data_IF_924076106328
#
_entry.id   IF_924076106328
#
_cell.length_a   1.000
_cell.length_b   1.000
_cell.length_c   1.000
_cell.angle_alpha   90.00
_cell.angle_beta   90.00
_cell.angle_gamma   90.00
#
_symmetry.space_group_name_H-M   'P 1'
#
loop_
_entity.id
_entity.type
_entity.pdbx_description
1 polymer ?
#
# COMPACT_ATOMS: atom_id res chain seq x y z
N UNK A 1 10.43 -23.39 -0.28
CA UNK A 1 10.08 -22.61 -0.84
C UNK A 1 10.56 -22.15 -2.16
N UNK A 2 10.29 -22.13 -3.23
CA UNK A 2 10.48 -21.60 -4.31
C UNK A 2 9.11 -20.42 -5.17
N UNK A 3 9.29 -19.84 -5.48
CA UNK A 3 8.36 -18.81 -6.27
C UNK A 3 9.15 -18.83 -8.01
N UNK A 4 7.63 -18.88 -8.80
CA UNK A 4 8.24 -18.46 -10.31
C UNK A 4 7.96 -16.99 -10.86
N UNK A 5 8.42 -17.02 -11.40
CA UNK A 5 8.54 -14.92 -12.21
C UNK A 5 8.05 -15.61 -13.56
N UNK A 6 7.19 -14.65 -13.59
CA UNK A 6 6.70 -14.35 -15.55
C UNK A 6 6.84 -13.07 -15.77
N UNK A 7 7.44 -12.86 -17.50
CA UNK A 7 7.21 -11.30 -17.54
C UNK A 7 5.62 -10.83 -18.27
N UNK A 8 4.80 -10.32 -17.76
CA UNK A 8 3.52 -9.76 -17.85
C UNK A 8 3.20 -8.43 -18.67
N UNK A 9 3.34 -8.38 -19.93
CA UNK A 9 2.82 -7.02 -20.65
C UNK A 9 1.69 -6.37 -20.42
N UNK A 10 1.80 -5.01 -20.13
CA UNK A 10 0.69 -4.15 -19.43
C UNK A 10 -0.54 -4.08 -20.84
N UNK A 11 -1.43 -3.99 -20.76
CA UNK A 11 -2.50 -3.99 -21.57
C UNK A 11 -2.27 -4.88 -23.32
N UNK A 12 -2.12 -6.59 -22.51
CA UNK A 12 -2.17 -6.97 -23.96
C UNK A 12 -2.62 -8.37 -23.33
N UNK A 13 -3.48 -8.84 -24.26
CA UNK A 13 -4.31 -9.91 -24.04
C UNK A 13 -3.44 -11.53 -24.05
N UNK A 14 -1.72 -11.53 -23.50
CA UNK A 14 -1.30 -12.33 -23.40
C UNK A 14 -1.72 -12.44 -21.54
N UNK A 15 -1.78 -11.65 -20.95
CA UNK A 15 -1.57 -11.45 -19.77
C UNK A 15 -3.19 -12.87 -19.39
N UNK A 16 -4.37 -12.40 -20.15
CA UNK A 16 -5.58 -13.72 -19.87
C UNK A 16 -5.38 -14.45 -19.92
N UNK A 17 -4.48 -14.67 -20.82
CA UNK A 17 -4.27 -16.94 -21.28
C UNK A 17 -3.40 -17.10 -20.37
N UNK A 18 -2.64 -16.18 -19.53
CA UNK A 18 -1.62 -16.50 -18.32
C UNK A 18 -2.36 -16.69 -17.21
N UNK A 19 -3.51 -16.03 -16.64
CA UNK A 19 -4.03 -15.60 -15.31
C UNK A 19 -4.81 -17.14 -15.64
N UNK A 20 -5.74 -17.30 -16.91
CA UNK A 20 -6.47 -18.39 -17.05
C UNK A 20 -5.48 -19.64 -16.73
N UNK A 21 -4.67 -19.99 -17.69
CA UNK A 21 -3.73 -20.88 -17.57
C UNK A 21 -3.10 -21.29 -15.85
N UNK A 22 -3.12 -20.51 -15.37
CA UNK A 22 -2.31 -20.37 -14.33
C UNK A 22 -3.59 -20.90 -12.91
N UNK A 23 -4.80 -20.22 -13.28
CA UNK A 23 -5.92 -20.61 -12.32
C UNK A 23 -5.96 -20.15 -10.84
N UNK A 24 -5.19 -19.19 -10.49
CA UNK A 24 -5.18 -19.09 -9.31
C UNK A 24 -6.00 -18.29 -7.95
N UNK A 25 -6.16 -19.28 -7.02
CA UNK A 25 -6.78 -19.16 -5.94
C UNK A 25 -6.80 -17.70 -5.56
N UNK A 26 -5.77 -16.85 -5.68
CA UNK A 26 -5.19 -15.87 -5.00
C UNK A 26 -4.57 -14.93 -5.36
N UNK A 27 -5.28 -14.08 -6.20
CA UNK A 27 -4.56 -12.71 -6.55
C UNK A 27 -3.73 -11.40 -5.67
N UNK A 28 -3.04 -11.38 -5.84
CA UNK A 28 -2.44 -10.05 -4.94
C UNK A 28 -1.77 -9.08 -5.42
N UNK A 29 -2.89 -8.15 -5.96
CA UNK A 29 -2.29 -6.60 -6.30
C UNK A 29 -1.38 -5.59 -5.37
N UNK A 30 -0.46 -5.43 -5.96
CA UNK A 30 0.76 -4.76 -5.12
C UNK A 30 0.30 -3.08 -5.61
N UNK A 31 -0.66 -2.38 -4.79
CA UNK A 31 -1.17 -0.99 -5.15
C UNK A 31 -2.10 -0.81 -6.48
N UNK A 32 -3.03 0.35 -5.80
CA UNK A 32 -4.09 0.21 -6.91
C UNK A 32 -3.91 0.48 -8.36
N UNK A 33 -2.35 0.48 -8.64
CA UNK A 33 -2.12 0.86 -9.80
C UNK A 33 -2.04 -0.19 -11.13
N UNK A 34 -1.76 -1.38 -10.16
CA UNK A 34 -1.60 -2.66 -10.62
C UNK A 34 -3.21 -3.29 -10.62
N UNK A 35 -4.19 -2.70 -9.43
CA UNK A 35 -5.53 -3.04 -9.54
C UNK A 35 -5.93 -2.76 -10.74
N UNK A 36 -6.39 -1.62 -10.88
CA UNK A 36 -6.94 -1.14 -11.95
C UNK A 36 -6.34 -1.66 -13.47
N UNK A 37 -4.36 -2.29 -13.78
CA UNK A 37 -4.73 -2.52 -14.90
C UNK A 37 -4.84 -3.94 -14.75
N UNK A 38 -4.97 -4.94 -14.25
CA UNK A 38 -4.97 -6.23 -14.07
C UNK A 38 -6.40 -6.70 -13.45
N UNK A 39 -6.98 -6.25 -12.46
CA UNK A 39 -7.88 -6.55 -11.49
C UNK A 39 -9.50 -6.64 -12.74
N UNK A 40 -9.55 -6.19 -13.37
CA UNK A 40 -10.59 -6.12 -14.06
C UNK A 40 -10.47 -7.53 -15.09
N UNK A 41 -9.41 -7.64 -15.50
CA UNK A 41 -9.00 -8.82 -16.52
C UNK A 41 -8.83 -10.30 -15.62
N UNK A 42 -8.45 -10.34 -14.25
CA UNK A 42 -8.59 -11.60 -13.34
C UNK A 42 -9.95 -11.76 -12.86
N UNK A 43 -10.41 -10.79 -12.92
CA UNK A 43 -12.15 -10.92 -12.46
C UNK A 43 -12.76 -11.27 -13.92
N UNK A 44 -12.48 -11.38 -14.76
CA UNK A 44 -13.24 -11.94 -15.80
C UNK A 44 -12.71 -13.47 -16.35
N UNK A 45 -11.54 -13.52 -16.30
CA UNK A 45 -10.72 -14.91 -16.51
C UNK A 45 -10.87 -15.91 -15.44
N UNK A 46 -10.62 -15.42 -13.99
CA UNK A 46 -10.65 -15.88 -12.83
C UNK A 46 -11.75 -15.83 -12.03
N UNK A 47 -12.73 -15.88 -11.92
CA UNK A 47 -14.22 -14.71 -11.19
C UNK A 47 -14.18 -15.66 -9.93
N UNK A 48 -13.46 -16.96 -9.49
CA UNK A 48 -13.52 -17.67 -8.06
C UNK A 48 -12.45 -17.29 -7.15
N UNK A 49 -11.62 -16.36 -8.05
CA UNK A 49 -10.16 -16.20 -7.05
C UNK A 49 -10.53 -14.96 -6.86
N UNK A 50 -9.72 -15.42 -5.05
CA UNK A 50 -9.66 -13.79 -3.86
C UNK A 50 -8.99 -12.58 -4.56
N UNK A 51 -9.53 -11.84 -4.74
CA UNK A 51 -8.97 -10.81 -5.19
C UNK A 51 -8.14 -9.80 -4.04
N UNK A 52 -7.14 -9.46 -3.74
CA UNK A 52 -6.85 -8.78 -2.57
C UNK A 52 -5.62 -7.30 -2.75
N UNK A 53 -5.64 -6.42 -2.35
CA UNK A 53 -4.99 -5.38 -2.46
C UNK A 53 -4.09 -4.98 -1.30
N UNK A 54 -2.51 -5.23 -1.76
CA UNK A 54 -1.10 -4.58 -0.77
C UNK A 54 -1.43 -2.85 -1.04
N UNK A 55 -1.88 -2.43 -0.20
CA UNK A 55 -1.93 -0.57 -0.30
C UNK A 55 -0.56 0.00 -0.24
N UNK A 56 0.31 -1.28 0.90
CA UNK A 56 1.41 -0.61 1.05
C UNK A 56 1.31 0.61 1.55
N UNK A 57 0.99 1.51 1.43
CA UNK A 57 0.32 2.93 2.03
C UNK A 57 -0.46 3.82 1.21
N UNK A 58 -1.48 4.54 2.09
CA UNK A 58 -2.14 5.61 1.30
C UNK A 58 -1.55 6.56 0.07
N UNK A 59 -0.84 5.90 -1.18
CA UNK A 59 -0.74 6.70 -1.99
C UNK A 59 -1.21 8.41 -2.22
N UNK A 60 -2.37 8.33 -2.39
CA UNK A 60 -3.21 9.26 -2.17
C UNK A 60 -2.82 10.36 -1.29
N UNK A 61 -3.23 10.06 -0.18
CA UNK A 61 -2.70 10.48 1.10
C UNK A 61 -1.41 11.48 0.93
N UNK A 62 -0.13 10.38 0.98
CA UNK A 62 0.96 10.96 0.82
C UNK A 62 1.24 12.06 -0.66
N UNK A 63 0.51 11.98 -1.56
CA UNK A 63 0.52 12.77 -2.73
C UNK A 63 -0.17 13.90 -2.27
N UNK A 64 -1.04 13.92 -1.70
CA UNK A 64 -1.63 15.34 -1.11
C UNK A 64 -1.08 16.37 -0.46
N UNK A 65 -0.45 15.08 0.60
CA UNK A 65 0.55 15.65 1.22
C UNK A 65 1.64 16.25 1.23
N UNK A 66 2.03 15.67 -0.05
CA UNK A 66 3.56 16.19 -0.79
C UNK A 66 2.92 17.55 -1.20
N UNK A 67 1.73 17.87 -2.22
CA UNK A 67 1.61 18.41 -3.20
C UNK A 67 1.23 20.04 -2.11
N UNK A 68 0.75 20.12 -0.76
CA UNK A 68 0.15 20.89 0.14
C UNK A 68 1.58 21.86 0.52
N UNK A 69 2.93 20.83 0.74
CA UNK A 69 3.74 21.14 1.18
C UNK A 69 4.40 22.07 0.23
N UNK A 70 4.94 21.85 -1.24
CA UNK A 70 5.33 21.92 -2.49
C UNK A 70 4.91 23.57 -2.89
N UNK A 71 3.61 23.83 -2.59
CA UNK A 71 2.50 24.87 -2.48
C UNK A 71 2.55 25.90 -1.03
N UNK A 72 3.09 25.47 0.09
CA UNK A 72 3.30 26.31 1.32
C UNK A 72 1.64 26.26 1.62
N UNK A 73 1.04 25.20 1.63
CA UNK A 73 -0.75 25.25 2.29
C UNK A 73 -0.53 24.16 3.18
N UNK A 74 -1.87 24.03 3.96
CA UNK A 74 -2.12 23.55 5.04
C UNK A 74 -2.30 22.00 4.51
N UNK A 75 -2.26 20.58 4.97
CA UNK A 75 -3.20 19.31 4.60
C UNK A 75 -4.68 19.77 4.77
N UNK A 76 -5.82 19.53 4.07
CA UNK A 76 -7.27 19.17 4.94
C UNK A 76 -7.71 18.15 4.40
N UNK A 77 -8.49 17.30 4.75
CA UNK A 77 -8.60 15.85 4.49
C UNK A 77 -9.70 16.12 3.11
N UNK A 78 -10.62 17.19 3.19
CA UNK A 78 -11.14 17.79 1.96
C UNK A 78 -10.75 17.61 1.35
N UNK A 79 -9.74 18.18 1.04
CA UNK A 79 -8.17 18.62 -0.58
C UNK A 79 -7.93 17.15 -0.84
N UNK A 80 -7.80 16.53 0.23
CA UNK A 80 -7.87 14.89 -0.11
C UNK A 80 -9.11 13.87 -0.46
N UNK A 81 -9.82 13.84 -0.23
CA UNK A 81 -11.08 13.57 -0.57
C UNK A 81 -11.50 13.73 -1.87
N UNK A 82 -10.91 15.36 -2.47
CA UNK A 82 -11.22 16.16 -3.60
C UNK A 82 -10.60 15.36 -4.66
N UNK A 83 -9.24 15.01 -4.45
CA UNK A 83 -8.24 14.40 -5.08
C UNK A 83 -8.30 13.14 -5.92
N UNK A 84 -8.44 12.96 -7.11
CA UNK A 84 -8.38 12.04 -7.94
C UNK A 84 -8.04 10.66 -7.96
N UNK A 85 -6.48 10.75 -7.19
CA UNK A 85 -5.86 9.87 -7.03
C UNK A 85 -6.77 8.99 -5.92
N UNK A 86 -7.25 9.79 -5.14
CA UNK A 86 -7.85 9.46 -3.84
C UNK A 86 -8.75 8.35 -4.24
N UNK A 87 -9.67 9.18 -5.41
CA UNK A 87 -11.35 8.41 -5.68
C UNK A 87 -10.73 7.32 -6.71
N UNK A 88 -9.21 7.04 -7.18
CA UNK A 88 -8.94 6.02 -7.42
C UNK A 88 -8.53 4.45 -6.88
N UNK A 89 -7.42 5.18 -6.12
CA UNK A 89 -7.44 4.61 -4.89
C UNK A 89 -8.16 4.03 -3.80
N UNK A 90 -9.34 4.31 -3.84
CA UNK A 90 -10.60 4.01 -2.97
C UNK A 90 -11.66 3.05 -3.74
N UNK A 91 -11.38 3.39 -5.06
CA UNK A 91 -12.00 2.32 -5.83
C UNK A 91 -11.46 1.30 -6.30
N UNK A 92 -10.03 0.88 -5.90
CA UNK A 92 -9.67 -0.08 -5.75
C UNK A 92 -9.69 -1.15 -4.93
N UNK A 93 -10.20 -0.65 -3.74
CA UNK A 93 -10.59 -0.94 -2.28
C UNK A 93 -11.64 -1.88 -2.81
N UNK A 94 -12.58 -0.99 -3.49
CA UNK A 94 -14.02 -1.44 -3.53
C UNK A 94 -13.68 -2.75 -4.14
N UNK A 95 -13.05 -2.85 -5.45
CA UNK A 95 -13.06 -4.00 -6.47
C UNK A 95 -12.42 -5.10 -6.17
N UNK A 96 -11.60 -5.41 -4.76
CA UNK A 96 -11.13 -6.11 -4.24
C UNK A 96 -11.84 -7.02 -3.23
N UNK A 97 -11.87 -7.70 -3.03
CA UNK A 97 -12.15 -9.03 -1.62
C UNK A 97 -11.85 -8.68 -0.16
N UNK A 98 -10.30 -8.19 -0.17
CA UNK A 98 -9.86 -7.58 0.77
C UNK A 98 -8.34 -6.79 0.75
N UNK A 99 -8.76 -5.81 1.19
CA UNK A 99 -7.31 -4.79 1.40
C UNK A 99 -6.39 -5.14 2.69
N UNK A 100 -4.90 -5.06 2.48
CA UNK A 100 -4.01 -5.03 3.58
C UNK A 100 -3.55 -3.30 3.77
N UNK A 101 -3.99 -2.96 4.88
CA UNK A 101 -3.43 -2.15 5.64
C UNK A 101 -2.21 -1.83 6.34
N UNK A 102 -1.20 -1.55 6.38
CA UNK A 102 0.25 -1.72 6.92
C UNK A 102 -0.55 -0.84 8.17
N UNK A 103 -0.88 0.57 8.41
CA UNK A 103 -0.79 1.65 9.69
C UNK A 103 -2.45 1.78 10.12
N UNK A 104 -2.42 1.56 11.34
CA UNK A 104 -3.52 1.82 11.84
C UNK A 104 -4.36 3.03 11.65
N UNK A 105 -3.36 4.11 11.69
CA UNK A 105 -3.93 5.72 11.39
C UNK A 105 -4.79 5.60 10.21
N UNK A 106 -3.82 5.29 8.89
CA UNK A 106 -4.79 4.56 7.26
C UNK A 106 -6.13 3.95 7.81
N UNK A 107 -5.99 3.01 8.01
CA UNK A 107 -7.31 1.93 9.11
C UNK A 107 -8.34 3.34 9.27
N UNK A 108 -8.09 3.91 10.43
CA UNK A 108 -8.85 4.92 10.86
C UNK A 108 -9.43 5.69 9.80
N UNK A 109 -8.45 6.41 8.72
CA UNK A 109 -8.67 7.25 7.97
C UNK A 109 -10.18 6.28 6.87
N UNK A 110 -9.91 5.48 6.80
CA UNK A 110 -10.67 4.69 5.46
C UNK A 110 -11.89 4.06 6.05
N UNK A 111 -11.94 3.81 7.76
CA UNK A 111 -13.09 3.82 8.58
C UNK A 111 -14.38 4.78 8.73
N UNK A 112 -13.24 5.37 9.21
CA UNK A 112 -14.23 6.96 9.80
C UNK A 112 -14.57 7.70 9.30
N UNK A 113 -13.65 8.42 8.00
CA UNK A 113 -13.71 9.45 7.04
C UNK A 113 -14.46 8.99 6.18
N UNK A 114 -13.96 7.94 5.37
CA UNK A 114 -14.42 7.70 3.94
C UNK A 114 -15.69 6.89 4.49
N UNK A 115 -15.89 6.07 5.57
CA UNK A 115 -16.90 4.74 5.72
C UNK A 115 -16.71 3.11 5.19
N UNK A 116 -15.62 3.15 4.73
CA UNK A 116 -15.23 1.63 3.97
C UNK A 116 -15.75 0.77 5.19
N UNK A 117 -16.42 -0.10 4.56
CA UNK A 117 -16.68 -1.79 5.78
C UNK A 117 -15.14 -2.31 5.68
N UNK A 118 -15.62 -2.20 7.30
CA UNK A 118 -13.95 -3.26 7.85
C UNK A 118 -13.88 -4.42 7.45
N UNK A 119 -15.15 -5.08 6.96
CA UNK A 119 -15.02 -6.44 6.36
C UNK A 119 -14.09 -6.34 5.22
N UNK A 120 -13.76 -5.42 4.44
CA UNK A 120 -12.66 -4.97 3.29
C UNK A 120 -11.56 -5.03 3.65
N UNK A 121 -11.00 -4.72 4.67
CA UNK A 121 -9.93 -3.89 5.28
C UNK A 121 -9.10 -5.25 6.31
N UNK A 122 -8.00 -5.65 6.35
CA UNK A 122 -7.15 -6.20 7.06
C UNK A 122 -6.10 -5.00 7.61
N UNK A 123 -5.42 -4.82 8.81
CA UNK A 123 -4.72 -4.51 9.40
C UNK A 123 -3.59 -5.24 9.30
N UNK A 124 -2.34 -5.25 8.86
CA UNK A 124 -1.48 -6.28 8.69
C UNK A 124 -0.24 -5.35 8.66
N UNK A 125 0.44 -4.95 9.90
CA UNK A 125 1.57 -3.93 10.17
C UNK A 125 2.70 -5.57 9.94
N UNK A 126 3.88 -4.52 9.85
CA UNK A 126 5.18 -5.42 9.46
C UNK A 126 5.73 -6.51 10.59
N UNK A 127 5.49 -7.63 10.05
CA UNK A 127 5.59 -8.48 10.94
C UNK A 127 7.32 -8.96 10.97
N UNK A 128 7.82 -8.73 12.55
CA UNK A 128 9.18 -8.38 13.18
C UNK A 128 9.03 -10.09 13.67
N UNK A 129 10.60 -10.93 13.80
CA UNK A 129 10.48 -12.05 14.89
C UNK A 129 10.53 -11.33 16.48
N UNK A 130 9.81 -12.00 17.18
CA UNK A 130 9.85 -11.70 18.65
C UNK A 130 11.32 -11.18 18.84
N UNK A 131 11.76 -9.89 19.36
CA UNK A 131 13.08 -9.74 19.81
C UNK A 131 13.03 -10.03 21.04
N UNK A 132 14.13 -11.08 21.15
CA UNK A 132 14.93 -11.70 22.51
C UNK A 132 15.34 -10.59 23.08
N UNK A 133 14.94 -10.54 24.29
CA UNK A 133 15.16 -9.03 25.17
C UNK A 133 16.96 -9.65 26.13
N UNK A 134 17.52 -10.71 25.80
CA UNK A 134 18.91 -10.58 25.79
C UNK A 134 20.06 -9.99 25.20
N UNK A 135 19.22 -8.38 25.01
CA UNK A 135 20.09 -7.59 24.14
C UNK A 135 20.72 -6.74 25.51
N UNK A 136 22.28 -6.65 25.21
CA UNK A 136 22.49 -5.77 26.34
C UNK A 136 22.76 -4.36 25.56
N UNK A 137 21.26 -3.64 25.35
CA UNK A 137 21.00 -2.70 25.31
C UNK A 137 21.49 -1.06 25.62
N UNK A 138 22.32 -0.38 25.36
CA UNK A 138 22.73 0.25 25.80
C UNK A 138 20.95 1.11 27.11
N UNK A 139 21.18 1.80 27.90
CA UNK A 139 20.69 2.64 28.98
C UNK A 139 20.54 3.84 27.69
N UNK A 140 19.51 4.84 28.20
CA UNK A 140 19.29 6.13 27.14
C UNK A 140 20.20 7.20 27.67
N UNK A 141 21.24 7.43 29.10
CA UNK A 141 22.07 7.80 29.11
C UNK A 141 23.54 7.23 28.64
N UNK A 142 23.71 6.80 28.04
CA UNK A 142 24.76 5.67 27.96
C UNK A 142 25.02 5.75 26.07
N UNK A 143 23.38 5.91 25.57
CA UNK A 143 23.65 6.62 24.30
C UNK A 143 23.91 8.20 23.22
N UNK A 144 24.54 7.42 22.49
CA UNK A 144 25.29 8.59 21.32
C UNK A 144 24.49 8.85 19.92
N UNK A 145 24.63 9.69 19.66
CA UNK A 145 24.54 10.05 18.27
C UNK A 145 22.67 9.83 17.79
N UNK A 146 22.35 9.88 16.77
CA UNK A 146 21.36 9.88 15.86
C UNK A 146 21.12 8.84 14.84
N UNK A 147 20.49 7.63 14.26
CA UNK A 147 20.70 7.22 13.69
C UNK A 147 18.96 6.88 12.39
N UNK A 148 19.31 7.47 11.03
CA UNK A 148 18.74 7.19 10.29
C UNK A 148 18.53 6.36 9.61
N UNK A 149 17.49 5.84 8.86
CA UNK A 149 17.32 4.43 7.82
C UNK A 149 16.52 5.14 6.84
N UNK A 150 17.05 4.80 5.96
CA UNK A 150 16.05 4.93 4.92
C UNK A 150 16.95 5.22 3.61
N UNK A 151 16.19 4.95 2.19
CA UNK A 151 16.63 4.87 1.25
C UNK A 151 16.98 6.34 0.74
N UNK A 152 18.48 6.30 0.50
CA UNK A 152 19.32 7.89 -0.23
C UNK A 152 18.75 9.00 -1.49
N UNK A 153 17.57 7.81 -2.25
CA UNK A 153 17.47 8.59 -3.25
C UNK A 153 16.06 8.48 -3.25
N UNK A 154 14.87 8.35 -1.82
CA UNK A 154 13.87 9.25 -1.95
C UNK A 154 14.21 9.65 -1.44
N UNK A 155 13.04 10.77 -1.92
CA UNK A 155 12.72 12.22 -1.72
C UNK A 155 12.67 13.09 -0.29
N UNK A 156 10.99 11.93 -0.24
CA UNK A 156 10.68 11.91 1.66
C UNK A 156 11.81 11.77 3.12
N UNK A 157 12.75 10.66 2.70
CA UNK A 157 14.11 10.46 3.45
C UNK A 157 15.00 11.70 3.37
N UNK A 158 15.47 12.07 1.96
CA UNK A 158 16.39 13.06 1.85
C UNK A 158 16.10 14.76 2.93
N UNK A 159 14.34 15.19 2.84
CA UNK A 159 13.82 15.75 3.32
C UNK A 159 13.83 15.48 4.98
N UNK A 160 13.39 14.50 5.31
CA UNK A 160 13.27 14.61 6.48
C UNK A 160 15.20 14.76 7.46
N UNK A 161 16.00 14.34 7.04
CA UNK A 161 17.42 14.71 7.12
C UNK A 161 17.86 15.97 7.27
N UNK A 162 16.98 17.15 6.31
CA UNK A 162 17.31 18.20 6.00
C UNK A 162 16.72 18.96 7.21
N UNK A 163 15.53 18.78 7.90
CA UNK A 163 14.57 19.32 8.59
C UNK A 163 15.66 18.86 9.93
#
# INVERSE_FOLDING_TARGET
MGYQTADIKMNDSSFDVFVTDLNPDVVLFNRFLTEEQFGWRVAENCPQALRMLDTENLHSLRHVREQCFKKDIPFTTDAWLADDKTKREIASIYRCDLSLIISSYELELLTDVLNIDKSLLLLLPFMVDEITTETNWKTFEDREDFVFIGGGKHAPNIDAVKC
#
